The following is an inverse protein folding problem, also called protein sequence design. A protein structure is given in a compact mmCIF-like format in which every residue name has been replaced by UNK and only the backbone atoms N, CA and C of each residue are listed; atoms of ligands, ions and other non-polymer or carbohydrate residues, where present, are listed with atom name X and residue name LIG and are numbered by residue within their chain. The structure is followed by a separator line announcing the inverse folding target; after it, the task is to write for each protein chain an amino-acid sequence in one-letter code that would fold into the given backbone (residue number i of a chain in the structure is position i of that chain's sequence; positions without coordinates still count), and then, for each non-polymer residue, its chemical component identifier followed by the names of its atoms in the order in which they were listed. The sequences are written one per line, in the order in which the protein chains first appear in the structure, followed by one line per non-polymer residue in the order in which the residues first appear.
data_IF_606146039912
#
_entry.id   IF_606146039912
#
_cell.length_a   1.000
_cell.length_b   1.000
_cell.length_c   1.000
_cell.angle_alpha   90.00
_cell.angle_beta   90.00
_cell.angle_gamma   90.00
#
_symmetry.space_group_name_H-M   'P 1'
#
loop_
_entity.id
_entity.type
_entity.pdbx_description
1 polymer ?
#
# COMPACT_ATOMS: atom_id res chain seq x y z
N UNK A 1 -0.49 3.27 17.90
CA UNK A 1 0.18 2.73 16.92
C UNK A 1 -0.36 1.42 16.11
N UNK A 2 -0.29 1.85 15.25
CA UNK A 2 -0.21 0.90 14.00
C UNK A 2 0.43 -0.52 13.89
N UNK A 3 1.27 -0.77 15.25
CA UNK A 3 2.55 -1.49 14.54
C UNK A 3 2.03 -3.29 14.98
N UNK A 4 1.03 -3.39 15.70
CA UNK A 4 0.13 -4.71 15.42
C UNK A 4 0.04 -5.07 14.59
N UNK A 5 0.61 -6.28 14.18
CA UNK A 5 -0.24 -7.46 12.56
C UNK A 5 -1.24 -7.57 12.91
N UNK A 6 -2.25 -7.94 13.61
CA UNK A 6 -3.89 -7.97 14.12
C UNK A 6 -4.70 -6.78 13.46
N UNK A 7 -3.42 -5.75 14.04
CA UNK A 7 -4.44 -4.05 13.55
C UNK A 7 -4.30 -3.97 12.16
N UNK A 8 -3.09 -4.33 11.82
CA UNK A 8 -2.77 -4.49 10.09
C UNK A 8 -3.76 -4.86 9.41
N UNK A 9 -4.21 -6.13 10.06
CA UNK A 9 -5.08 -7.13 8.88
C UNK A 9 -6.04 -6.55 9.38
N UNK A 10 -6.85 -6.38 10.57
CA UNK A 10 -8.04 -5.96 10.32
C UNK A 10 -8.35 -4.48 9.26
N UNK A 11 -7.44 -3.61 9.64
CA UNK A 11 -7.52 -2.06 8.24
C UNK A 11 -7.56 -2.82 6.98
N UNK A 12 -6.87 -4.00 6.50
CA UNK A 12 -7.05 -4.70 5.16
C UNK A 12 -8.04 -5.33 4.95
N UNK A 13 -8.64 -6.34 5.43
CA UNK A 13 -9.02 -7.78 5.73
C UNK A 13 -10.16 -7.47 6.10
N UNK A 14 -10.93 -6.25 5.14
CA UNK A 14 -12.21 -6.04 5.34
C UNK A 14 -13.12 -5.42 3.68
N UNK A 15 -13.38 -6.52 2.86
CA UNK A 15 -13.62 -6.33 1.60
C UNK A 15 -15.21 -6.61 1.96
N UNK A 16 -15.60 -7.25 2.81
CA UNK A 16 -17.00 -7.99 2.51
C UNK A 16 -17.89 -7.95 4.08
N UNK A 17 -17.40 -7.20 4.66
CA UNK A 17 -18.65 -6.90 5.95
C UNK A 17 -18.94 -5.14 5.69
N UNK A 18 -20.37 -4.51 5.54
CA UNK A 18 -20.58 -2.94 5.23
C UNK A 18 -20.33 -2.38 6.91
N UNK A 19 -19.53 -1.28 6.56
CA UNK A 19 -19.37 -0.18 8.25
C UNK A 19 -20.94 -0.02 8.20
N UNK A 20 -21.07 0.03 9.63
CA UNK A 20 -22.54 0.76 9.79
C UNK A 20 -22.59 2.28 10.01
N UNK A 21 -23.11 2.79 9.38
CA UNK A 21 -23.63 4.55 9.34
C UNK A 21 -22.97 4.94 11.12
N UNK A 22 -22.48 5.54 11.50
CA UNK A 22 -22.36 6.28 12.53
C UNK A 22 -23.29 7.75 12.85
N UNK A 23 -23.94 7.97 13.66
CA UNK A 23 -24.54 9.20 14.10
C UNK A 23 -23.70 10.34 13.90
N UNK A 24 -22.31 10.42 14.02
CA UNK A 24 -21.69 11.15 13.42
C UNK A 24 -21.49 11.28 11.69
N UNK A 25 -22.04 12.46 10.87
CA UNK A 25 -21.54 12.72 9.62
C UNK A 25 -20.52 11.96 9.13
N UNK A 26 -20.70 11.23 8.02
CA UNK A 26 -19.15 11.25 7.28
C UNK A 26 -18.51 10.02 8.05
N UNK A 27 -18.91 9.53 8.85
CA UNK A 27 -18.15 8.07 9.32
C UNK A 27 -19.16 7.24 10.12
N UNK A 28 -18.55 5.83 9.32
CA UNK A 28 -18.75 4.70 9.44
C UNK A 28 -17.94 3.30 10.42
N UNK A 29 -18.91 2.70 10.73
CA UNK A 29 -17.88 1.39 11.60
C UNK A 29 -18.24 0.25 11.83
N UNK A 30 -17.63 -0.82 12.44
CA UNK A 30 -17.78 -1.80 12.58
C UNK A 30 -17.24 -2.16 13.87
N UNK A 31 -17.17 -3.23 14.94
CA UNK A 31 -16.91 -3.66 16.35
C UNK A 31 -17.10 -5.09 15.82
N UNK A 32 -14.78 -5.34 16.34
CA UNK A 32 -14.94 -6.61 16.12
C UNK A 32 -13.91 -6.96 17.99
N UNK A 33 -14.78 -8.27 18.52
CA UNK A 33 -14.08 -8.53 19.95
C UNK A 33 -12.72 -9.14 19.23
N UNK A 34 -11.62 -8.14 20.12
CA UNK A 34 -10.18 -9.28 19.81
C UNK A 34 -9.56 -9.42 21.43
N UNK A 35 -8.94 -10.90 21.14
CA UNK A 35 -8.19 -11.17 22.57
C UNK A 35 -6.83 -10.51 22.49
N UNK A 36 -6.33 -9.71 23.35
CA UNK A 36 -5.38 -8.96 22.69
C UNK A 36 -4.29 -9.03 24.19
N UNK A 37 -2.74 -9.36 24.01
CA UNK A 37 -1.91 -9.33 25.25
C UNK A 37 -2.36 -9.70 26.71
N UNK A 38 -3.42 -11.06 26.58
CA UNK A 38 -3.93 -11.94 27.28
C UNK A 38 -5.34 -10.86 27.70
N UNK A 39 -5.53 -9.69 27.34
CA UNK A 39 -7.16 -9.06 27.96
C UNK A 39 -8.04 -8.86 26.61
N UNK A 40 -9.45 -9.02 26.74
CA UNK A 40 -10.40 -8.88 25.85
C UNK A 40 -10.39 -7.63 26.08
N UNK A 41 -10.64 -7.19 24.50
CA UNK A 41 -10.54 -5.42 23.82
C UNK A 41 -11.68 -5.71 22.60
N UNK A 42 -12.23 -4.25 22.86
CA UNK A 42 -13.21 -4.09 21.59
C UNK A 42 -12.72 -3.04 20.65
N UNK A 43 -12.39 -3.29 19.78
CA UNK A 43 -11.74 -2.79 18.56
C UNK A 43 -12.53 -2.30 17.33
N UNK A 44 -13.12 -0.89 17.33
CA UNK A 44 -13.68 -0.29 16.43
C UNK A 44 -12.81 0.10 15.59
N UNK A 45 -13.28 -0.40 13.83
CA UNK A 45 -12.89 -0.42 12.62
C UNK A 45 -13.71 1.09 12.15
N UNK A 46 -13.30 2.24 11.91
CA UNK A 46 -13.68 3.35 11.79
C UNK A 46 -13.12 3.25 10.04
N UNK A 47 -14.17 4.31 9.15
CA UNK A 47 -13.98 4.81 7.96
C UNK A 47 -14.43 6.38 8.15
N UNK A 48 -13.36 7.05 8.10
CA UNK A 48 -14.23 8.56 7.79
C UNK A 48 -13.59 8.84 6.28
N UNK A 49 -14.95 9.86 5.65
CA UNK A 49 -14.89 9.82 4.36
C UNK A 49 -14.03 11.24 4.22
N UNK A 50 -13.86 11.89 5.11
CA UNK A 50 -12.79 13.07 4.55
C UNK A 50 -11.52 12.92 4.32
N UNK A 51 -11.06 11.52 5.98
CA UNK A 51 -10.01 11.02 5.50
C UNK A 51 -9.70 10.27 4.23
N UNK A 52 -10.40 9.57 3.91
CA UNK A 52 -10.63 8.77 2.70
C UNK A 52 -9.81 9.56 1.31
N UNK A 53 -10.93 11.06 1.05
CA UNK A 53 -10.65 11.59 0.23
C UNK A 53 -8.86 12.08 0.37
N UNK A 54 -8.47 12.89 1.89
CA UNK A 54 -7.51 13.07 1.85
C UNK A 54 -6.04 11.58 1.55
N UNK A 55 -6.42 10.71 2.14
CA UNK A 55 -5.46 9.56 1.59
C UNK A 55 -5.01 9.48 0.09
N UNK A 56 -6.56 9.10 -0.53
CA UNK A 56 -6.65 9.10 -1.74
C UNK A 56 -5.56 10.13 -2.47
N UNK A 57 -6.09 11.52 -2.25
CA UNK A 57 -4.73 12.34 -3.08
C UNK A 57 -3.51 11.89 -3.01
N UNK A 58 -3.30 11.91 -1.40
CA UNK A 58 -1.74 11.44 -0.91
C UNK A 58 -1.39 10.20 -1.66
N UNK A 59 -2.19 9.02 -2.06
CA UNK A 59 -1.67 7.74 -2.72
C UNK A 59 -1.47 7.87 -4.31
N UNK A 60 -2.64 9.01 -4.83
CA UNK A 60 -2.03 9.50 -6.10
C UNK A 60 -1.02 10.08 -6.49
N UNK A 61 -0.93 10.86 -5.58
CA UNK A 61 0.55 11.40 -5.29
C UNK A 61 1.48 10.77 -5.23
N UNK A 62 1.33 9.68 -4.74
CA UNK A 62 2.68 8.77 -4.30
C UNK A 62 3.23 7.82 -5.69
N UNK A 63 1.30 7.37 -5.93
CA UNK A 63 1.41 6.75 -7.76
C UNK A 63 2.34 7.29 -8.44
N UNK A 64 1.86 8.82 -9.08
CA UNK A 64 2.65 9.10 -9.41
C UNK A 64 4.31 9.60 -9.59
N UNK A 65 4.56 9.87 -8.56
CA UNK A 65 6.14 10.10 -7.97
C UNK A 65 6.84 8.82 -8.12
N UNK A 66 6.17 7.79 -7.94
CA UNK A 66 7.21 6.41 -8.27
C UNK A 66 7.17 6.03 -9.56
N UNK A 67 6.22 6.66 -10.32
CA UNK A 67 6.00 6.11 -11.95
C UNK A 67 7.16 7.20 -12.42
N UNK A 68 7.21 8.38 -12.16
CA UNK A 68 7.69 9.32 -12.68
C UNK A 68 9.58 8.94 -12.73
N UNK A 69 10.04 8.51 -11.75
CA UNK A 69 11.32 8.14 -10.44
C UNK A 69 11.57 6.38 -11.69
N UNK A 70 10.89 5.59 -11.49
CA UNK A 70 10.53 4.58 -12.30
C UNK A 70 11.13 4.48 -13.67
N UNK A 71 10.20 5.25 -14.40
CA UNK A 71 10.29 5.02 -15.70
C UNK A 71 11.42 6.21 -16.11
N UNK A 72 12.06 7.32 -15.34
CA UNK A 72 13.65 7.31 -15.76
C UNK A 72 14.34 6.43 -15.43
N UNK A 73 14.84 5.63 -14.56
CA UNK A 73 15.43 4.79 -14.21
C UNK A 73 15.57 3.07 -15.98
N UNK A 74 14.52 2.92 -15.98
CA UNK A 74 13.56 2.13 -16.96
C UNK A 74 14.31 2.53 -18.18
N UNK A 75 14.14 3.49 -18.60
CA UNK A 75 14.80 4.33 -19.93
C UNK A 75 15.98 4.25 -19.61
N UNK A 76 16.73 4.47 -18.61
CA UNK A 76 18.52 4.39 -18.71
C UNK A 76 18.79 3.31 -18.75
N UNK A 77 18.38 1.61 -18.22
CA UNK A 77 18.65 0.50 -18.39
C UNK A 77 18.28 0.02 -19.91
N UNK A 78 16.83 0.57 -20.27
CA UNK A 78 17.08 0.11 -21.96
C UNK A 78 17.91 1.11 -22.94
N UNK A 79 18.53 2.14 -22.47
CA UNK A 79 19.85 2.44 -23.10
C UNK A 79 21.38 1.81 -22.70
N UNK A 80 21.35 1.06 -21.51
CA UNK A 80 22.60 0.71 -21.28
C UNK A 80 22.72 -1.05 -22.13
N UNK A 81 23.68 -0.98 -22.29
CA UNK A 81 24.71 -2.33 -22.76
C UNK A 81 25.53 -2.69 -21.58
N UNK A 82 24.81 -3.80 -21.40
CA UNK A 82 25.14 -5.08 -20.59
C UNK A 82 26.44 -6.02 -21.43
N UNK A 83 26.96 -6.11 -20.51
CA UNK A 83 28.81 -7.49 -21.03
C UNK A 83 27.62 -9.11 -20.78
N UNK A 84 26.87 -9.03 -20.05
CA UNK A 84 26.06 -10.33 -20.03
C UNK A 84 24.84 -10.45 -19.68
N UNK A 85 24.21 -11.53 -20.65
CA UNK A 85 22.55 -11.57 -20.26
C UNK A 85 22.02 -11.81 -18.29
N UNK A 86 22.93 -12.11 -17.59
CA UNK A 86 22.64 -12.45 -16.31
C UNK A 86 22.96 -11.21 -15.55
N UNK A 87 23.66 -10.29 -15.75
CA UNK A 87 23.88 -8.74 -15.50
C UNK A 87 22.28 -7.46 -15.84
N UNK A 88 22.06 -7.85 -17.23
CA UNK A 88 20.79 -7.64 -17.16
C UNK A 88 19.59 -7.76 -16.35
N UNK A 89 19.74 -9.38 -16.39
CA UNK A 89 18.38 -9.86 -15.27
C UNK A 89 18.49 -9.34 -13.81
N UNK A 90 19.71 -9.30 -13.82
CA UNK A 90 19.80 -8.99 -12.07
C UNK A 90 19.48 -7.17 -12.15
N UNK A 91 19.96 -6.68 -13.04
CA UNK A 91 19.47 -5.24 -12.91
C UNK A 91 17.93 -4.53 -12.78
N UNK A 92 17.39 -5.65 -14.14
CA UNK A 92 15.80 -5.18 -13.76
C UNK A 92 14.71 -6.21 -12.75
N UNK A 93 15.52 -7.08 -12.36
CA UNK A 93 14.93 -7.82 -10.75
C UNK A 93 15.08 -6.78 -9.91
N UNK A 94 16.37 -6.11 -9.56
CA UNK A 94 16.64 -5.26 -8.87
C UNK A 94 15.84 -3.62 -8.63
N UNK A 95 15.27 -3.26 -10.15
CA UNK A 95 14.38 -2.35 -10.24
C UNK A 95 12.54 -2.79 -9.70
N UNK A 96 12.45 -4.28 -10.72
CA UNK A 96 11.12 -4.86 -9.96
C UNK A 96 10.73 -4.68 -8.62
N UNK A 97 11.96 -5.20 -8.12
CA UNK A 97 12.05 -5.59 -6.43
C UNK A 97 11.41 -4.38 -5.65
N UNK A 98 11.61 -3.45 -5.89
CA UNK A 98 11.74 -1.57 -5.30
C UNK A 98 10.16 -1.27 -5.61
N UNK A 99 9.08 -1.64 -6.83
CA UNK A 99 8.35 -1.17 -7.30
C UNK A 99 6.72 -1.71 -6.33
N UNK A 100 6.05 -0.53 -5.82
CA UNK A 100 5.07 -0.95 -4.80
C UNK A 100 3.95 -1.38 -5.65
N UNK A 101 3.49 -0.03 -6.19
CA UNK A 101 2.31 0.83 -6.94
C UNK A 101 2.45 0.26 -8.42
N UNK A 102 3.97 -0.19 -9.22
CA UNK A 102 3.97 -0.25 -10.56
C UNK A 102 4.61 -1.68 -10.87
N UNK A 103 4.45 -2.39 -12.02
CA UNK A 103 5.42 -3.59 -12.71
C UNK A 103 5.87 -2.86 -13.75
N UNK A 104 6.70 -3.96 -14.11
CA UNK A 104 7.57 -3.92 -15.53
C UNK A 104 6.32 -5.19 -16.29
N UNK A 105 5.91 -5.44 -17.37
CA UNK A 105 5.59 -5.74 -18.30
C UNK A 105 6.64 -6.04 -19.41
N UNK A 106 6.12 -7.03 -20.67
CA UNK A 106 7.08 -7.42 -21.53
C UNK A 106 8.57 -7.02 -21.44
N UNK A 107 8.56 -8.00 -20.38
CA UNK A 107 10.40 -7.82 -20.44
C UNK A 107 10.88 -8.27 -21.23
N UNK A 108 11.65 -7.74 -21.99
CA UNK A 108 12.79 -8.62 -23.00
C UNK A 108 14.14 -7.85 -23.04
N UNK A 109 15.04 -9.74 -23.09
CA UNK A 109 16.69 -9.27 -23.31
C UNK A 109 17.15 -9.73 -24.39
N UNK A 110 17.51 -8.84 -25.28
CA UNK A 110 17.79 -8.79 -26.61
C UNK A 110 19.51 -8.76 -26.55
N UNK A 111 19.89 -9.53 -27.45
CA UNK A 111 21.34 -9.77 -28.04
C UNK A 111 21.92 -8.60 -29.44
N UNK A 112 22.67 -7.99 -29.11
CA UNK A 112 23.44 -7.23 -29.80
C UNK A 112 24.52 -7.32 -30.50
N UNK A 113 25.14 -6.60 -31.60
CA UNK A 113 26.49 -6.31 -31.47
C UNK A 113 27.03 -4.73 -31.36
N UNK A 114 27.68 -4.26 -30.59
CA UNK A 114 28.03 -2.29 -30.53
C UNK A 114 28.78 -2.31 -31.34
N UNK A 115 29.03 -0.69 -31.24
CA UNK A 115 30.55 -0.49 -32.44
C UNK A 115 31.58 -1.17 -32.47
N UNK A 116 32.39 -1.82 -31.64
CA UNK A 116 33.10 -2.67 -31.10
C UNK A 116 32.89 -4.05 -31.50
N UNK A 117 32.24 -4.77 -32.27
CA UNK A 117 31.95 -5.93 -32.58
C UNK A 117 31.83 -6.77 -31.33
N UNK A 118 31.43 -6.54 -29.79
CA UNK A 118 31.31 -7.67 -28.96
C UNK A 118 30.01 -7.53 -28.70
N UNK A 119 29.49 -8.09 -28.21
CA UNK A 119 28.24 -8.81 -27.95
C UNK A 119 28.15 -8.05 -26.61
N UNK A 120 26.91 -7.15 -26.59
CA UNK A 120 26.37 -6.85 -25.45
C UNK A 120 24.63 -7.03 -25.19
N UNK A 121 23.92 -7.36 -24.24
CA UNK A 121 22.21 -7.31 -23.91
C UNK A 121 21.96 -5.83 -23.70
N UNK A 122 20.89 -5.76 -24.22
CA UNK A 122 19.79 -4.87 -23.68
C UNK A 122 18.84 -5.39 -23.40
N UNK A 123 18.09 -4.32 -22.44
CA UNK A 123 16.82 -4.55 -21.91
C UNK A 123 15.54 -3.83 -22.18
N UNK A 124 14.48 -4.21 -22.22
CA UNK A 124 13.34 -3.57 -22.93
C UNK A 124 12.13 -4.23 -22.09
N UNK A 125 10.77 -3.21 -21.44
CA UNK A 125 10.24 -3.61 -20.45
C UNK A 125 9.63 -2.30 -20.81
N UNK A 126 7.93 -2.49 -20.52
CA UNK A 126 6.86 -1.57 -19.96
C UNK A 126 6.46 -0.83 -18.61
N UNK A 127 6.67 -0.13 -17.98
CA UNK A 127 6.38 0.11 -17.11
C UNK A 127 4.68 0.62 -16.66
N UNK A 128 3.81 -0.55 -16.13
CA UNK A 128 2.37 -0.53 -15.85
C UNK A 128 1.91 -0.72 -14.43
N UNK A 129 0.97 0.13 -14.07
CA UNK A 129 0.57 -0.05 -13.08
C UNK A 129 -0.06 -1.29 -12.31
N UNK A 130 0.40 -1.92 -11.05
CA UNK A 130 -0.03 -3.05 -10.12
C UNK A 130 -2.13 -2.95 -9.65
N UNK A 131 -2.62 -3.11 -10.66
CA UNK A 131 -4.18 -2.19 -10.08
C UNK A 131 -4.76 -3.32 -9.17
N UNK A 132 -3.74 -4.45 -8.43
CA UNK A 132 -4.15 -5.35 -7.66
C UNK A 132 -3.95 -4.77 -5.97
N UNK A 133 -2.65 -4.22 -6.08
CA UNK A 133 -2.03 -3.04 -5.19
C UNK A 133 -2.62 -1.94 -4.71
N UNK A 134 -2.54 -1.57 -5.50
CA UNK A 134 -3.54 -0.14 -5.45
C UNK A 134 -4.61 -0.14 -5.01
N UNK A 135 -5.63 -0.66 -5.72
CA UNK A 135 -7.21 -1.41 -5.15
C UNK A 135 -6.81 -1.62 -3.54
N UNK A 136 -6.14 -2.84 -3.19
CA UNK A 136 -5.94 -2.71 -1.97
C UNK A 136 -5.54 -1.97 -1.03
N UNK A 137 -4.69 -1.09 -1.16
CA UNK A 137 -4.24 0.21 -0.79
C UNK A 137 -5.56 1.17 -0.54
N UNK A 138 -6.22 1.48 -1.65
CA UNK A 138 -7.30 2.62 -1.98
C UNK A 138 -8.13 1.86 -0.96
N UNK A 139 -8.47 0.47 -0.66
CA UNK A 139 -9.55 0.20 0.28
C UNK A 139 -9.28 0.45 1.63
N UNK A 140 -8.23 0.26 1.95
CA UNK A 140 -7.48 0.87 3.37
C UNK A 140 -7.37 2.43 3.93
N UNK A 141 -7.83 3.59 2.88
CA UNK A 141 -7.46 4.92 2.89
C UNK A 141 -9.39 5.02 3.45
N UNK A 142 -8.64 6.35 4.38
CA UNK A 142 -9.96 6.67 5.47
C UNK A 142 -10.48 5.78 6.35
N UNK A 143 -9.01 4.59 6.56
CA UNK A 143 -10.14 3.80 7.59
C UNK A 143 -8.79 4.03 8.99
N UNK A 144 -9.06 3.34 10.02
CA UNK A 144 -8.53 3.29 11.03
C UNK A 144 -8.79 2.60 12.44
N UNK A 145 -8.25 1.93 13.62
CA UNK A 145 -8.58 1.12 14.52
C UNK A 145 -8.53 2.20 15.63
N UNK A 146 -9.58 2.24 16.11
CA UNK A 146 -10.02 2.51 17.79
C UNK A 146 -10.09 1.25 18.40
N UNK A 147 -9.66 1.69 20.16
CA UNK A 147 -9.71 0.17 20.57
C UNK A 147 -10.21 0.49 22.09
N UNK A 148 -10.59 -0.22 22.92
CA UNK A 148 -11.12 0.02 24.15
C UNK A 148 -10.86 -0.92 25.00
N UNK A 149 -10.39 -1.21 25.91
CA UNK A 149 -9.26 -1.73 27.07
C UNK A 149 -11.54 -1.90 27.92
N UNK A 150 -11.52 -3.17 27.80
CA UNK A 150 -12.51 -3.57 28.88
C UNK A 150 -11.92 -3.37 30.69
N UNK A 151 -11.90 -2.04 31.42
CA UNK A 151 -12.00 -2.09 32.62
C UNK A 151 -13.41 -3.25 33.10
N UNK A 152 -12.87 -3.80 33.70
CA UNK A 152 -13.73 -4.54 34.75
C UNK A 152 -14.95 -3.41 35.48
N UNK A 153 -15.73 -3.57 35.26
CA UNK A 153 -17.21 -2.29 35.90
C UNK A 153 -16.64 -2.42 37.58
N UNK A 154 -16.30 -1.93 37.80
CA UNK A 154 -16.90 -0.48 39.26
C UNK A 154 -16.57 1.05 39.29
N UNK A 155 -17.40 1.46 38.91
CA UNK A 155 -17.52 2.81 39.08
C UNK A 155 -16.95 3.77 37.94
N UNK A 156 -17.21 5.06 36.96
CA UNK A 156 -18.32 5.77 36.97
C UNK A 156 -18.29 6.69 35.55
N UNK A 157 -19.68 7.34 35.13
CA UNK A 157 -19.94 7.78 34.09
C UNK A 157 -19.03 9.01 34.13
N UNK A 158 -18.79 9.00 32.34
CA UNK A 158 -19.14 10.39 31.92
C UNK A 158 -18.28 10.15 30.05
N UNK A 159 -19.60 10.87 29.75
CA UNK A 159 -19.38 11.58 28.23
C UNK A 159 -18.42 12.37 28.37
N UNK A 160 -17.35 12.51 27.45
CA UNK A 160 -16.77 13.72 27.23
C UNK A 160 -14.91 12.55 25.98
N UNK A 161 -15.03 12.72 24.80
CA UNK A 161 -14.42 13.07 24.01
C UNK A 161 -14.70 12.67 22.70
N UNK A 162 -15.50 13.56 22.07
CA UNK A 162 -15.54 13.31 20.74
C UNK A 162 -15.52 15.58 20.18
N UNK A 163 -14.54 16.26 20.91
CA UNK A 163 -14.35 17.27 20.26
C UNK A 163 -12.84 17.11 20.14
N UNK A 164 -12.16 17.43 18.67
CA UNK A 164 -10.74 17.16 18.41
C UNK A 164 -10.24 15.69 17.92
N UNK A 165 -11.13 15.41 16.55
CA UNK A 165 -10.27 14.79 15.26
C UNK A 165 -10.94 16.21 14.51
#
# INVERSE_FOLDING_TARGET
PLSIKKAKNLVKAFISKELKPSDIKGYSYQEEKVFYGGIEQRWLLVESTERKKADLKKLSKKILEEFLKTNKQLVKLEKEDFCSKSLAELKIKDLTAKLKYHQISDIEITERLNKGQTVVYQIKGKLIENQELIKKHENSCGRFILFFEYFRYNQINTYRNIENI
#
